data_IF_141754561579
#
_entry.id   IF_141754561579
#
_cell.length_a   1.000
_cell.length_b   1.000
_cell.length_c   1.000
_cell.angle_alpha   90.00
_cell.angle_beta   90.00
_cell.angle_gamma   90.00
#
_symmetry.space_group_name_H-M   'P 1'
#
loop_
_entity.id
_entity.type
_entity.pdbx_description
1 polymer ?
#
# COMPACT_ATOMS: atom_id res chain seq x y z
N UNK A 1 18.76 30.62 -8.83
CA UNK A 1 18.49 29.04 -8.74
C UNK A 1 17.20 29.12 -8.00
N UNK A 2 16.04 29.05 -8.56
CA UNK A 2 15.12 28.98 -7.06
C UNK A 2 14.34 27.97 -6.51
N UNK A 3 14.26 27.90 -5.57
CA UNK A 3 14.26 27.26 -4.65
C UNK A 3 12.85 26.51 -4.64
N UNK A 4 13.17 25.17 -5.59
CA UNK A 4 11.82 24.21 -5.46
C UNK A 4 10.66 24.43 -4.08
N UNK A 5 9.81 24.82 -4.13
CA UNK A 5 8.83 25.31 -3.11
C UNK A 5 8.14 23.95 -3.28
N UNK A 6 7.79 23.12 -1.85
CA UNK A 6 6.54 22.03 -1.74
C UNK A 6 5.64 22.85 -1.96
N UNK A 7 4.37 22.46 -2.50
CA UNK A 7 3.37 22.62 -2.60
C UNK A 7 2.61 22.52 -0.99
N UNK A 8 1.78 23.42 -0.61
CA UNK A 8 0.67 23.24 0.32
C UNK A 8 -0.04 21.97 0.43
N UNK A 9 -0.96 21.95 -1.24
CA UNK A 9 -1.31 19.99 -1.04
C UNK A 9 -0.21 19.26 -1.11
N UNK A 10 0.52 18.93 -1.15
CA UNK A 10 1.84 17.66 -1.23
C UNK A 10 2.05 17.58 0.80
N UNK A 11 2.07 18.47 1.42
CA UNK A 11 2.24 18.93 2.73
C UNK A 11 1.14 18.42 3.84
N UNK A 12 -0.53 18.88 2.90
CA UNK A 12 -1.34 18.35 3.70
C UNK A 12 -1.82 16.35 3.60
N UNK A 13 -1.21 16.28 2.62
CA UNK A 13 -1.27 14.52 2.64
C UNK A 13 -0.46 13.56 3.59
N UNK A 14 -0.22 14.06 3.80
CA UNK A 14 1.48 13.10 4.57
C UNK A 14 2.16 11.87 3.95
N UNK A 15 2.52 11.63 4.83
CA UNK A 15 3.45 10.58 4.10
C UNK A 15 3.03 9.60 3.53
N UNK A 16 3.18 9.29 1.78
CA UNK A 16 1.84 8.22 1.63
C UNK A 16 2.23 6.47 1.90
N UNK A 17 1.20 6.02 2.51
CA UNK A 17 1.34 4.40 2.87
C UNK A 17 2.59 3.71 2.55
N UNK A 18 2.46 3.83 0.75
CA UNK A 18 3.33 3.48 0.23
C UNK A 18 4.50 3.36 0.54
N UNK A 19 5.22 4.19 1.06
CA UNK A 19 6.16 4.80 1.46
C UNK A 19 6.88 4.37 2.53
N UNK A 20 5.88 3.96 3.38
CA UNK A 20 6.31 3.59 4.60
C UNK A 20 5.94 1.98 4.63
N UNK A 21 5.59 1.46 3.64
CA UNK A 21 5.00 -0.28 3.32
C UNK A 21 6.53 -0.88 2.84
N UNK A 22 6.75 -0.18 1.72
CA UNK A 22 7.75 -0.15 0.71
C UNK A 22 9.21 -0.20 1.01
N UNK A 23 9.82 -1.21 1.31
CA UNK A 23 11.31 -0.69 2.23
C UNK A 23 12.57 0.33 1.36
N UNK A 24 12.44 -0.67 -0.16
CA UNK A 24 13.49 -0.13 -0.62
C UNK A 24 13.25 1.25 -1.57
N UNK A 25 13.63 2.26 -0.89
CA UNK A 25 14.06 3.80 -1.73
C UNK A 25 14.59 3.56 -3.10
N UNK A 26 14.06 4.58 -4.25
CA UNK A 26 14.60 4.25 -5.35
C UNK A 26 16.14 4.29 -5.47
N UNK A 27 16.88 4.69 -4.65
CA UNK A 27 18.56 4.33 -4.32
C UNK A 27 18.91 2.82 -3.92
N UNK A 28 18.24 2.32 -3.41
CA UNK A 28 17.84 1.31 -2.95
C UNK A 28 17.54 0.00 -4.19
N UNK A 29 16.40 0.37 -4.61
CA UNK A 29 16.09 -0.47 -6.09
C UNK A 29 17.23 -0.19 -7.21
N UNK A 30 17.50 0.70 -7.44
CA UNK A 30 18.43 0.85 -8.28
C UNK A 30 20.00 -0.13 -8.14
N UNK A 31 20.26 -0.03 -7.09
CA UNK A 31 21.50 -0.95 -6.08
C UNK A 31 21.09 -2.45 -6.86
N UNK A 32 19.76 -2.30 -6.20
CA UNK A 32 19.23 -4.00 -6.64
C UNK A 32 19.28 -4.47 -8.14
N UNK A 33 19.01 -3.60 -8.60
CA UNK A 33 18.27 -3.82 -10.17
C UNK A 33 19.93 -3.76 -11.10
N UNK A 34 20.93 -3.36 -10.38
CA UNK A 34 22.39 -3.35 -11.06
C UNK A 34 22.97 -4.57 -11.15
N UNK A 35 22.55 -5.32 -9.59
CA UNK A 35 22.86 -6.45 -9.07
C UNK A 35 22.82 -7.49 -9.89
N UNK A 36 21.19 -7.55 -10.11
CA UNK A 36 20.65 -8.87 -10.76
C UNK A 36 20.77 -8.30 -12.10
N UNK A 37 21.20 -7.42 -12.96
CA UNK A 37 21.57 -7.14 -14.36
C UNK A 37 20.47 -6.59 -15.21
N UNK A 38 19.25 -5.63 -14.30
CA UNK A 38 18.38 -5.18 -14.98
C UNK A 38 18.49 -3.92 -14.85
N UNK A 39 17.96 -2.78 -15.89
CA UNK A 39 17.89 -1.40 -15.67
C UNK A 39 16.66 -0.80 -15.12
N UNK A 40 15.07 -1.31 -14.64
CA UNK A 40 14.36 -1.40 -14.29
C UNK A 40 13.56 -2.25 -13.70
N UNK A 41 12.73 -1.99 -12.79
CA UNK A 41 11.75 -2.38 -12.46
C UNK A 41 10.60 -3.37 -13.35
N UNK A 42 10.52 -2.65 -14.43
CA UNK A 42 10.03 -2.91 -15.56
C UNK A 42 10.43 -4.38 -16.20
N UNK A 43 11.73 -3.99 -16.49
CA UNK A 43 12.42 -5.19 -17.55
C UNK A 43 12.33 -6.10 -16.89
N UNK A 44 12.91 -5.96 -15.19
CA UNK A 44 13.10 -7.78 -14.16
C UNK A 44 11.53 -7.81 -14.44
N UNK A 45 10.28 -7.43 -14.64
CA UNK A 45 9.48 -8.16 -14.07
C UNK A 45 8.63 -8.83 -15.72
N UNK A 46 8.99 -8.42 -17.02
CA UNK A 46 8.91 -8.82 -18.32
C UNK A 46 9.90 -9.87 -18.29
N UNK A 47 11.08 -9.65 -18.25
CA UNK A 47 11.64 -11.51 -17.63
C UNK A 47 11.30 -11.81 -16.77
N UNK A 48 10.73 -12.10 -15.50
CA UNK A 48 10.54 -12.78 -15.08
C UNK A 48 9.13 -13.89 -14.93
N UNK A 49 7.70 -12.29 -15.66
CA UNK A 49 6.12 -13.01 -15.52
C UNK A 49 6.14 -13.13 -17.07
N UNK A 50 5.86 -14.30 -17.53
CA UNK A 50 4.94 -14.65 -18.56
C UNK A 50 4.05 -13.77 -19.53
N UNK A 51 4.25 -12.88 -20.89
CA UNK A 51 3.21 -12.62 -21.77
C UNK A 51 1.85 -13.26 -21.41
N UNK A 52 1.78 -14.33 -21.66
CA UNK A 52 0.46 -15.31 -21.57
C UNK A 52 -0.58 -15.06 -20.33
N UNK A 53 0.14 -14.69 -18.85
CA UNK A 53 -0.49 -14.56 -17.69
C UNK A 53 -0.47 -13.18 -17.30
N UNK A 54 0.40 -12.29 -17.58
CA UNK A 54 -0.07 -10.58 -17.50
C UNK A 54 -0.85 -10.61 -18.08
N UNK A 55 -1.38 -9.66 -16.68
CA UNK A 55 -2.29 -8.76 -16.70
C UNK A 55 -2.34 -7.33 -17.73
N UNK A 56 -2.83 -6.91 -19.10
CA UNK A 56 -2.94 -6.08 -19.78
C UNK A 56 -3.31 -4.88 -18.96
N UNK A 57 -4.64 -4.84 -18.03
CA UNK A 57 -5.02 -4.16 -17.52
C UNK A 57 -4.36 -3.43 -16.26
N UNK A 58 -4.59 -2.21 -16.10
CA UNK A 58 -4.70 -1.86 -14.45
C UNK A 58 -5.56 -2.40 -13.42
N UNK A 59 -5.51 -2.63 -12.54
CA UNK A 59 -5.98 -3.14 -11.12
C UNK A 59 -7.95 -1.74 -11.46
N UNK A 60 -8.50 -2.09 -11.31
CA UNK A 60 -10.08 -1.56 -11.31
C UNK A 60 -10.31 -1.33 -9.53
N UNK A 61 -9.46 -0.45 -9.00
CA UNK A 61 -9.27 -0.46 -8.00
C UNK A 61 -10.05 1.52 -7.05
N UNK A 62 -10.32 1.69 -6.13
CA UNK A 62 -10.69 3.23 -6.14
C UNK A 62 -9.24 4.07 -5.92
N UNK A 63 -9.45 5.07 -5.82
CA UNK A 63 -8.12 5.46 -5.38
C UNK A 63 -7.60 5.50 -4.35
N UNK A 64 -6.23 5.27 -3.89
CA UNK A 64 -5.44 5.30 -2.55
C UNK A 64 -6.05 6.34 -1.58
N UNK A 65 -6.04 5.27 -0.39
CA UNK A 65 -6.59 6.45 1.00
C UNK A 65 -5.96 6.77 2.08
N UNK A 66 -5.17 8.03 2.68
CA UNK A 66 -4.62 8.14 3.40
C UNK A 66 -4.32 7.26 4.61
N UNK A 67 -3.88 6.58 5.48
CA UNK A 67 -3.56 5.76 6.67
C UNK A 67 -4.96 6.29 7.66
N UNK A 68 -5.06 7.51 7.98
CA UNK A 68 -6.05 7.95 8.87
C UNK A 68 -7.31 8.03 8.23
N UNK A 69 -7.73 8.46 7.03
CA UNK A 69 -8.61 8.09 6.58
C UNK A 69 -9.49 6.40 6.54
N UNK A 70 -8.73 5.59 6.13
CA UNK A 70 -8.86 4.58 6.14
C UNK A 70 -9.34 3.94 8.11
N UNK A 71 -8.49 4.46 8.49
CA UNK A 71 -8.78 4.20 10.07
C UNK A 71 -9.86 4.93 10.18
N UNK A 72 -10.27 6.20 10.05
CA UNK A 72 -11.55 6.48 10.34
C UNK A 72 -12.83 5.26 9.82
N UNK A 73 -12.30 5.59 8.69
CA UNK A 73 -13.64 4.16 7.54
C UNK A 73 -13.48 3.01 8.97
N UNK A 74 -12.71 2.80 8.77
CA UNK A 74 -12.33 1.14 9.98
C UNK A 74 -13.40 0.91 10.68
N UNK A 75 -12.93 1.86 11.59
CA UNK A 75 -14.13 2.46 12.86
C UNK A 75 -15.52 2.94 13.23
N UNK A 76 -15.83 3.55 11.84
CA UNK A 76 -17.24 3.73 11.69
C UNK A 76 -18.12 2.62 10.81
N UNK A 77 -17.54 1.59 10.36
CA UNK A 77 -17.76 0.29 9.81
C UNK A 77 -17.54 -0.64 11.27
N UNK A 78 -16.78 -0.80 12.46
CA UNK A 78 -16.38 -1.41 13.53
C UNK A 78 -17.85 -1.14 14.87
N UNK A 79 -18.25 0.12 14.58
CA UNK A 79 -19.03 0.87 15.40
C UNK A 79 -20.87 0.22 15.19
N UNK A 80 -20.54 -0.28 13.99
CA UNK A 80 -22.05 -1.55 13.32
C UNK A 80 -22.09 -2.53 13.99
N UNK A 81 -20.95 -2.90 14.84
CA UNK A 81 -20.92 -4.15 15.71
C UNK A 81 -22.10 -4.13 16.61
N UNK A 82 -22.63 -5.02 17.16
CA UNK A 82 -22.92 -5.46 18.37
C UNK A 82 -21.50 -6.00 19.65
N UNK A 83 -21.70 -5.45 20.29
CA UNK A 83 -20.31 -6.49 21.34
C UNK A 83 -21.62 -7.15 22.57
N UNK A 84 -21.51 -8.27 22.63
CA UNK A 84 -22.62 -8.96 23.65
C UNK A 84 -21.80 -9.79 24.19
N UNK A 85 -22.50 -9.77 25.35
CA UNK A 85 -22.13 -11.47 25.99
C UNK A 85 -22.02 -12.99 25.42
N UNK A 86 -20.70 -13.16 25.34
CA UNK A 86 -20.93 -14.57 24.27
C UNK A 86 -21.16 -15.81 25.08
N UNK A 87 -22.14 -16.03 25.80
CA UNK A 87 -23.19 -17.02 25.78
C UNK A 87 -23.47 -18.34 24.93
N UNK A 88 -22.73 -18.06 23.86
CA UNK A 88 -22.76 -19.18 22.78
C UNK A 88 -21.94 -20.85 23.15
N UNK A 89 -20.76 -20.49 23.59
CA UNK A 89 -19.74 -21.79 23.94
C UNK A 89 -18.83 -22.37 22.45
N UNK A 90 -19.09 -23.10 22.34
CA UNK A 90 -18.34 -24.00 21.16
C UNK A 90 -16.59 -23.83 20.84
N UNK A 91 -16.56 -23.63 21.92
CA UNK A 91 -14.56 -23.28 21.86
C UNK A 91 -13.89 -22.11 21.93
N UNK A 92 -15.06 -21.19 21.95
CA UNK A 92 -14.51 -19.83 22.41
C UNK A 92 -15.04 -19.25 23.23
N UNK A 93 -14.48 -18.51 24.31
CA UNK A 93 -15.27 -17.63 25.32
C UNK A 93 -14.04 -17.17 25.62
N UNK A 94 -14.71 -15.72 26.63
CA UNK A 94 -14.24 -14.19 26.75
C UNK A 94 -12.99 -14.31 27.29
N UNK A 95 -11.73 -13.71 27.04
CA UNK A 95 -10.49 -13.49 28.01
C UNK A 95 -10.03 -12.20 28.71
#
# INVERSE_FOLDING_TARGET
MTPRRTPLSQLEQGIPFEQRHIGPDAGAQAKMLAQVGYGSLDELTAAAVPDVIKSAEALNLPSARTEAEVLAELRSLADRNKVLAPMIGLGYYGT
#
